data_IF_374703850049
#
_entry.id   IF_374703850049
#
_cell.length_a   1.000
_cell.length_b   1.000
_cell.length_c   1.000
_cell.angle_alpha   90.00
_cell.angle_beta   90.00
_cell.angle_gamma   90.00
#
_symmetry.space_group_name_H-M   'P 1'
#
loop_
_entity.id
_entity.type
_entity.pdbx_description
1 polymer ?
#
# COMPACT_ATOMS: atom_id res chain seq x y z
N UNK A 1 -58.87 52.53 43.64
CA UNK A 1 -57.59 51.95 43.80
C UNK A 1 -57.14 50.68 43.50
N UNK A 2 -56.78 50.61 42.62
CA UNK A 2 -55.82 49.59 42.43
C UNK A 2 -54.36 49.78 41.12
N UNK A 3 -53.85 49.83 41.53
CA UNK A 3 -52.09 49.95 41.20
C UNK A 3 -51.69 49.37 40.36
N UNK A 4 -51.83 49.36 38.82
CA UNK A 4 -51.32 48.97 37.66
C UNK A 4 -49.74 49.07 37.77
N UNK A 5 -49.09 48.44 38.32
CA UNK A 5 -47.52 48.31 38.30
C UNK A 5 -46.75 47.39 36.77
N UNK A 6 -46.36 48.48 35.89
CA UNK A 6 -45.58 48.02 35.15
C UNK A 6 -44.78 47.26 35.63
N UNK A 7 -44.33 45.93 35.39
CA UNK A 7 -42.77 45.76 34.48
C UNK A 7 -42.14 46.10 33.88
N UNK A 8 -41.45 46.60 33.92
CA UNK A 8 -40.76 46.69 32.91
C UNK A 8 -39.71 45.93 32.65
N UNK A 9 -39.83 45.41 31.32
CA UNK A 9 -39.32 44.59 30.56
C UNK A 9 -37.55 45.21 30.10
N UNK A 10 -36.57 45.12 30.85
CA UNK A 10 -35.63 45.55 30.44
C UNK A 10 -34.08 44.53 31.29
N UNK A 11 -34.35 43.06 29.84
CA UNK A 11 -33.08 42.02 29.91
C UNK A 11 -32.51 43.27 29.07
N UNK A 12 -31.76 44.01 29.47
CA UNK A 12 -30.34 44.19 28.67
C UNK A 12 -29.71 43.09 28.56
N UNK A 13 -29.54 42.80 27.24
CA UNK A 13 -28.58 41.51 27.17
C UNK A 13 -27.18 42.26 27.58
N UNK A 14 -26.78 41.52 28.14
CA UNK A 14 -24.80 41.86 28.77
C UNK A 14 -23.93 41.54 27.84
N UNK A 15 -23.67 42.49 27.22
CA UNK A 15 -22.76 42.57 26.06
C UNK A 15 -21.45 42.29 27.25
N UNK A 16 -20.47 41.62 26.44
CA UNK A 16 -19.18 41.37 26.55
C UNK A 16 -17.92 42.59 27.03
N UNK A 17 -17.55 42.36 28.27
CA UNK A 17 -16.51 43.41 27.83
C UNK A 17 -14.87 43.29 27.22
N UNK A 18 -13.86 44.15 27.06
CA UNK A 18 -13.21 43.53 25.63
C UNK A 18 -12.12 43.37 26.56
N UNK A 19 -11.90 43.17 27.99
CA UNK A 19 -10.90 42.36 28.92
C UNK A 19 -11.37 41.21 28.73
N UNK A 20 -12.64 41.22 28.83
CA UNK A 20 -13.37 39.32 28.99
C UNK A 20 -12.70 38.54 27.29
N UNK A 21 -13.41 39.38 26.71
CA UNK A 21 -13.18 38.65 25.09
C UNK A 21 -11.51 38.37 24.84
N UNK A 22 -10.53 39.47 25.18
CA UNK A 22 -9.25 39.27 25.36
C UNK A 22 -9.18 38.05 26.27
N UNK A 23 -9.02 37.82 27.43
CA UNK A 23 -9.30 36.57 28.59
C UNK A 23 -9.55 35.54 27.47
N UNK A 24 -10.75 34.89 27.06
CA UNK A 24 -11.38 34.41 26.71
C UNK A 24 -10.86 33.63 25.33
N UNK A 25 -10.13 34.73 24.65
CA UNK A 25 -9.60 34.54 23.30
C UNK A 25 -8.14 33.59 23.90
N UNK A 26 -7.67 34.11 24.42
CA UNK A 26 -6.44 33.75 25.34
C UNK A 26 -6.32 32.42 25.63
N UNK A 27 -7.55 32.31 26.55
CA UNK A 27 -7.66 30.75 26.93
C UNK A 27 -7.81 29.66 25.90
N UNK A 28 -8.82 29.74 24.94
CA UNK A 28 -8.74 29.89 23.45
C UNK A 28 -7.40 29.04 22.68
N UNK A 29 -6.57 29.84 22.37
CA UNK A 29 -5.44 29.80 21.72
C UNK A 29 -4.78 28.70 22.71
N UNK A 30 -4.39 28.91 23.54
CA UNK A 30 -3.39 27.93 24.43
C UNK A 30 -4.09 26.52 24.83
N UNK A 31 -5.49 26.53 24.57
CA UNK A 31 -6.36 24.92 24.17
C UNK A 31 -6.12 24.67 23.21
N UNK A 32 -6.22 25.23 22.05
CA UNK A 32 -6.28 24.90 20.76
C UNK A 32 -4.69 24.21 20.40
N UNK A 33 -3.61 25.24 20.61
CA UNK A 33 -2.57 24.41 20.49
C UNK A 33 -2.14 23.75 21.41
N UNK A 34 -2.32 24.12 22.14
CA UNK A 34 -1.68 22.25 23.47
C UNK A 34 -2.86 20.93 22.61
N UNK A 35 -3.90 21.29 22.33
CA UNK A 35 -4.62 20.63 21.89
C UNK A 35 -4.11 19.65 20.24
N UNK A 36 -3.79 20.60 19.44
CA UNK A 36 -2.92 20.32 18.39
C UNK A 36 -1.85 19.63 18.28
N UNK A 37 -0.85 20.25 19.82
CA UNK A 37 0.61 19.85 20.02
C UNK A 37 0.18 18.02 20.21
N UNK A 38 -0.99 17.42 20.70
CA UNK A 38 -0.90 16.19 20.96
C UNK A 38 -1.71 15.44 19.97
N UNK A 39 -2.33 16.08 19.07
CA UNK A 39 -3.56 15.61 18.94
C UNK A 39 -2.73 15.55 17.35
N UNK A 40 -1.93 15.84 16.34
CA UNK A 40 -1.19 16.03 15.34
C UNK A 40 -0.52 14.51 15.77
N UNK A 41 0.14 14.06 16.00
CA UNK A 41 1.29 12.96 16.46
C UNK A 41 0.65 11.87 16.44
N UNK A 42 -0.47 12.35 17.07
CA UNK A 42 -1.74 10.85 17.90
C UNK A 42 -2.36 10.30 16.40
N UNK A 43 -2.48 11.12 15.31
CA UNK A 43 -3.27 11.25 14.46
C UNK A 43 -2.27 10.48 13.10
N UNK A 44 -1.27 11.10 13.63
CA UNK A 44 0.10 10.36 12.06
C UNK A 44 0.24 9.42 13.14
N UNK A 45 0.62 8.68 13.88
CA UNK A 45 0.27 7.44 14.63
C UNK A 45 -0.13 6.67 14.10
N UNK A 46 -1.72 6.77 14.47
CA UNK A 46 -3.13 6.14 13.94
C UNK A 46 -2.97 5.59 12.76
N UNK A 47 -2.46 6.76 11.67
CA UNK A 47 -2.36 6.41 10.25
C UNK A 47 -1.39 5.62 9.16
N UNK A 48 -0.35 5.36 10.48
CA UNK A 48 0.55 4.68 10.57
C UNK A 48 0.23 3.34 10.87
N UNK A 49 0.37 3.06 11.46
CA UNK A 49 -0.28 1.96 12.30
C UNK A 49 -1.49 1.20 11.82
N UNK A 50 -2.57 1.65 11.33
CA UNK A 50 -3.37 1.37 9.89
C UNK A 50 -3.17 0.85 8.62
N UNK A 51 -2.28 1.59 8.01
CA UNK A 51 -1.58 1.38 6.97
C UNK A 51 -0.26 0.45 7.39
N UNK A 52 0.18 -0.16 8.04
CA UNK A 52 1.43 -0.91 8.21
C UNK A 52 0.32 -2.66 8.45
N UNK A 53 -0.74 -2.57 9.02
CA UNK A 53 -1.72 -3.40 9.40
C UNK A 53 -2.49 -3.82 8.03
N UNK A 54 -3.17 -2.66 7.32
CA UNK A 54 -3.75 -3.22 5.78
C UNK A 54 -2.60 -4.03 4.89
N UNK A 55 -1.05 -3.52 5.17
CA UNK A 55 -0.23 -4.21 4.26
C UNK A 55 -0.05 -5.13 4.48
N UNK A 56 0.21 -5.11 5.44
CA UNK A 56 0.33 -6.48 6.55
C UNK A 56 -0.55 -7.85 6.09
N UNK A 57 -1.44 -7.51 5.60
CA UNK A 57 -2.76 -8.43 5.63
C UNK A 57 -2.48 -8.86 4.08
N UNK A 58 -2.33 -8.07 3.18
CA UNK A 58 -1.77 -8.00 2.06
C UNK A 58 -0.88 -9.18 1.61
N UNK A 59 0.38 -9.58 2.19
CA UNK A 59 1.45 -10.20 2.24
C UNK A 59 1.12 -11.58 2.16
N UNK A 60 0.14 -12.47 2.23
CA UNK A 60 -0.20 -13.41 1.77
C UNK A 60 -0.78 -13.27 0.20
N UNK A 61 -1.36 -12.45 0.16
CA UNK A 61 -1.58 -12.20 -1.72
C UNK A 61 -0.01 -11.88 -2.31
N UNK A 62 0.46 -11.56 -1.92
CA UNK A 62 1.79 -11.17 -2.46
C UNK A 62 2.97 -12.35 -2.43
N UNK A 63 3.03 -13.43 -1.71
CA UNK A 63 3.52 -14.87 -1.81
C UNK A 63 2.74 -15.75 -2.54
N UNK A 64 1.38 -15.65 -2.50
CA UNK A 64 0.21 -16.41 -3.43
C UNK A 64 0.83 -15.74 -5.00
N UNK A 65 0.55 -14.57 -4.99
CA UNK A 65 0.88 -14.32 -6.81
C UNK A 65 2.33 -14.29 -7.32
N UNK A 66 3.46 -14.47 -6.71
CA UNK A 66 4.54 -14.77 -7.20
C UNK A 66 4.69 -16.38 -7.14
N UNK A 67 3.59 -17.38 -6.72
CA UNK A 67 3.41 -18.85 -6.84
C UNK A 67 2.54 -18.88 -7.42
N UNK A 68 1.82 -17.97 -8.53
CA UNK A 68 0.85 -18.53 -9.01
C UNK A 68 1.38 -17.89 -10.64
N UNK A 69 1.37 -18.27 -11.86
CA UNK A 69 1.57 -18.46 -13.12
C UNK A 69 0.43 -18.23 -13.68
N UNK A 70 -0.17 -16.85 -13.92
CA UNK A 70 -1.85 -16.77 -14.04
C UNK A 70 -1.93 -17.02 -15.52
N UNK A 71 -3.39 -17.60 -16.14
CA UNK A 71 -3.26 -17.55 -17.38
C UNK A 71 -3.05 -16.31 -18.41
N UNK A 72 -2.67 -16.86 -20.07
CA UNK A 72 -2.48 -16.15 -20.59
C UNK A 72 -1.21 -15.37 -21.19
N UNK A 73 -1.53 -14.59 -20.30
CA UNK A 73 0.25 -13.26 -20.81
C UNK A 73 1.45 -14.09 -19.73
N UNK A 74 1.41 -13.81 -18.82
CA UNK A 74 2.30 -14.68 -17.80
C UNK A 74 2.76 -16.11 -18.52
N UNK A 75 1.37 -17.06 -18.21
CA UNK A 75 2.02 -18.78 -19.01
C UNK A 75 2.59 -18.39 -20.05
N UNK A 76 2.43 -17.64 -20.86
CA UNK A 76 3.50 -17.43 -22.29
C UNK A 76 4.78 -17.04 -21.88
N UNK A 77 5.12 -15.81 -20.75
CA UNK A 77 6.38 -15.39 -20.58
C UNK A 77 7.18 -16.58 -19.81
N UNK A 78 6.80 -16.97 -19.26
CA UNK A 78 7.19 -17.80 -17.89
C UNK A 78 6.54 -19.35 -18.02
N UNK A 79 6.31 -19.53 -19.52
CA UNK A 79 5.88 -21.05 -19.92
C UNK A 79 5.28 -21.77 -18.30
N UNK A 80 4.91 -21.02 -17.48
CA UNK A 80 4.12 -22.09 -16.75
C UNK A 80 4.74 -22.41 -15.02
N UNK A 81 5.97 -21.91 -15.06
CA UNK A 81 7.01 -21.71 -14.09
C UNK A 81 6.72 -20.89 -13.05
N UNK A 82 6.55 -21.13 -12.12
CA UNK A 82 6.39 -19.96 -10.81
C UNK A 82 7.66 -19.47 -10.22
N UNK A 83 8.22 -20.09 -10.60
CA UNK A 83 10.05 -19.70 -9.53
C UNK A 83 10.77 -19.03 -10.72
N UNK A 84 10.25 -19.11 -11.76
CA UNK A 84 11.15 -17.58 -12.72
C UNK A 84 10.41 -16.29 -12.78
N UNK A 85 8.75 -16.73 -12.35
CA UNK A 85 8.36 -15.35 -12.14
C UNK A 85 9.15 -14.59 -10.64
N UNK A 86 8.82 -15.47 -9.72
CA UNK A 86 9.85 -14.48 -8.87
C UNK A 86 10.95 -14.16 -8.93
N UNK A 87 11.76 -14.87 -9.85
CA UNK A 87 13.22 -14.63 -9.83
C UNK A 87 13.25 -13.10 -10.50
N UNK A 88 12.30 -13.03 -11.84
CA UNK A 88 12.19 -11.76 -12.60
C UNK A 88 11.19 -10.50 -11.81
N UNK A 89 10.22 -11.04 -10.76
CA UNK A 89 9.57 -9.75 -9.96
C UNK A 89 10.33 -9.55 -9.04
N UNK A 90 11.32 -10.73 -8.73
CA UNK A 90 12.04 -9.99 -7.21
C UNK A 90 13.13 -8.94 -7.81
N UNK A 91 13.79 -9.53 -8.89
CA UNK A 91 14.84 -9.13 -9.76
C UNK A 91 14.49 -7.34 -10.01
N UNK A 92 12.85 -6.97 -10.64
CA UNK A 92 13.04 -5.86 -11.84
C UNK A 92 11.47 -4.94 -11.02
N UNK A 93 11.28 -5.35 -9.22
CA UNK A 93 10.54 -4.98 -8.38
C UNK A 93 10.55 -3.15 -8.08
N UNK A 94 12.52 -3.00 -8.22
CA UNK A 94 12.62 -1.78 -8.29
C UNK A 94 12.54 -0.91 -9.48
N UNK A 95 12.56 -1.20 -10.87
CA UNK A 95 12.70 -0.79 -12.13
C UNK A 95 11.18 -0.18 -12.45
N UNK A 96 11.11 1.40 -12.73
CA UNK A 96 10.33 1.62 -13.28
C UNK A 96 9.28 1.19 -14.46
N UNK A 97 8.31 1.30 -14.11
CA UNK A 97 7.04 0.43 -14.82
C UNK A 97 6.81 -1.33 -14.41
N UNK A 98 7.95 -1.72 -13.43
CA UNK A 98 7.65 -3.29 -13.10
C UNK A 98 7.46 -3.45 -11.74
N UNK A 99 7.20 -1.99 -11.22
CA UNK A 99 7.32 -2.14 -9.69
C UNK A 99 6.11 -2.75 -9.62
N UNK A 100 5.86 -3.69 -8.17
CA UNK A 100 4.82 -4.92 -8.06
C UNK A 100 4.18 -3.80 -6.84
N UNK A 101 3.09 -3.85 -7.23
CA UNK A 101 1.86 -3.38 -6.78
C UNK A 101 0.69 -3.65 -6.15
N UNK A 102 0.54 -3.51 -4.97
CA UNK A 102 -0.35 -4.44 -3.98
C UNK A 102 -1.49 -3.60 -3.45
N UNK A 103 -3.04 -4.43 -3.60
CA UNK A 103 -3.74 -3.70 -3.23
C UNK A 103 -5.61 -4.44 -3.18
N UNK A 104 -6.23 -3.71 -2.95
CA UNK A 104 -7.81 -4.52 -3.13
C UNK A 104 -8.24 -3.57 -3.96
N UNK A 105 -9.02 -4.80 -4.71
CA UNK A 105 -10.58 -3.60 -6.00
C UNK A 105 -11.44 -4.71 -5.45
N UNK A 106 -12.80 -3.79 -6.03
CA UNK A 106 -14.26 -4.25 -6.36
C UNK A 106 -14.55 -4.98 -7.40
N UNK A 107 -14.34 -6.67 -7.05
CA UNK A 107 -14.25 -7.66 -8.82
C UNK A 107 -15.91 -8.08 -8.59
N UNK A 108 -16.38 -7.83 -9.57
CA UNK A 108 -18.01 -8.61 -10.19
C UNK A 108 -18.05 -10.21 -9.80
N UNK A 109 -18.80 -10.86 -8.96
CA UNK A 109 -18.99 -12.28 -8.89
C UNK A 109 -19.08 -13.26 -10.41
N UNK A 110 -18.39 -13.87 -10.55
CA UNK A 110 -18.78 -14.64 -11.61
C UNK A 110 -18.32 -14.47 -13.25
N UNK A 111 -17.43 -13.20 -13.11
CA UNK A 111 -17.41 -12.55 -14.31
C UNK A 111 -15.70 -12.32 -14.41
N UNK A 112 -15.32 -13.73 -15.18
CA UNK A 112 -13.99 -13.65 -15.33
C UNK A 112 -13.05 -13.16 -16.47
N UNK A 113 -11.97 -12.60 -15.83
CA UNK A 113 -11.09 -12.16 -16.99
C UNK A 113 -10.29 -13.38 -17.40
N UNK A 114 -9.37 -13.20 -18.65
CA UNK A 114 -8.17 -14.35 -19.06
C UNK A 114 -7.35 -14.49 -18.72
N UNK A 115 -6.72 -13.89 -17.24
CA UNK A 115 -6.11 -14.39 -16.35
C UNK A 115 -6.43 -14.70 -14.96
N UNK A 116 -7.93 -15.18 -14.73
CA UNK A 116 -9.06 -15.77 -13.82
C UNK A 116 -8.79 -15.06 -12.97
N UNK A 117 -8.68 -13.76 -13.09
CA UNK A 117 -9.35 -12.05 -11.91
C UNK A 117 -10.57 -12.11 -12.04
N UNK A 118 -11.59 -11.49 -11.15
CA UNK A 118 -12.85 -10.71 -11.46
C UNK A 118 -12.44 -9.59 -12.40
N UNK A 119 -13.66 -8.97 -12.95
CA UNK A 119 -13.48 -8.03 -14.11
C UNK A 119 -14.19 -6.46 -12.69
N UNK A 120 -13.34 -5.70 -12.57
CA UNK A 120 -13.56 -3.93 -11.64
C UNK A 120 -15.13 -4.07 -11.70
N UNK A 121 -15.50 -4.14 -10.53
CA UNK A 121 -17.33 -3.49 -10.39
C UNK A 121 -17.08 -2.21 -10.28
N UNK A 122 -18.01 -1.29 -11.05
CA UNK A 122 -18.11 0.12 -10.58
C UNK A 122 -18.18 0.82 -9.15
N UNK A 123 -17.84 1.51 -8.82
CA UNK A 123 -17.98 2.04 -7.26
C UNK A 123 -19.42 2.36 -7.20
N UNK A 124 -20.80 2.21 -8.50
CA UNK A 124 -21.68 3.13 -8.03
C UNK A 124 -22.49 1.56 -7.18
N UNK A 125 -21.78 0.42 -7.55
CA UNK A 125 -22.41 -1.33 -6.78
C UNK A 125 -22.30 -0.81 -5.36
N UNK A 126 -23.44 -1.25 -4.71
CA UNK A 126 -23.94 -0.78 -3.43
C UNK A 126 -23.22 -1.85 -2.47
N UNK A 127 -23.74 -3.37 -2.53
CA UNK A 127 -23.91 -4.51 -1.83
C UNK A 127 -22.82 -5.52 -2.26
N UNK A 128 -21.76 -5.46 -0.98
CA UNK A 128 -20.61 -6.20 -0.85
C UNK A 128 -21.32 -7.34 -0.89
N UNK A 129 -20.32 -8.73 -1.17
CA UNK A 129 -21.22 -9.90 -1.28
C UNK A 129 -22.08 -10.50 -1.91
N UNK A 130 -23.12 -9.43 -2.66
CA UNK A 130 -24.02 -9.78 -3.96
C UNK A 130 -23.88 -9.08 -5.13
N UNK A 131 -23.05 -7.76 -5.43
CA UNK A 131 -23.10 -6.90 -6.56
C UNK A 131 -21.53 -6.95 -6.73
N UNK A 132 -20.62 -7.16 -5.42
CA UNK A 132 -19.55 -6.89 -5.59
C UNK A 132 -18.61 -7.87 -4.53
N UNK A 133 -17.52 -8.22 -4.75
CA UNK A 133 -16.70 -9.02 -3.50
C UNK A 133 -15.04 -7.96 -3.90
N UNK A 134 -14.75 -8.03 -2.59
CA UNK A 134 -13.33 -7.13 -2.28
C UNK A 134 -12.27 -7.98 -2.07
N UNK A 135 -11.65 -7.98 -3.06
CA UNK A 135 -10.54 -8.53 -3.51
C UNK A 135 -9.16 -8.55 -3.45
N UNK A 136 -8.41 -9.36 -3.11
CA UNK A 136 -6.97 -8.41 -2.79
C UNK A 136 -5.92 -8.83 -3.77
N UNK A 137 -5.54 -8.11 -4.70
CA UNK A 137 -4.88 -8.13 -5.53
C UNK A 137 -3.14 -7.54 -5.51
N UNK A 138 -2.49 -8.25 -6.66
CA UNK A 138 -0.80 -8.41 -6.72
C UNK A 138 -0.57 -7.73 -8.44
N UNK A 139 -0.11 -6.73 -8.74
CA UNK A 139 0.34 -6.44 -10.45
C UNK A 139 1.15 -5.98 -10.33
N UNK A 140 1.76 -6.34 -11.45
CA UNK A 140 2.99 -4.85 -11.69
C UNK A 140 2.35 -4.05 -12.29
N UNK A 141 3.27 -2.86 -12.40
CA UNK A 141 2.75 -1.53 -12.97
C UNK A 141 2.43 -1.59 -14.77
N UNK A 142 3.06 -2.64 -15.49
CA UNK A 142 3.34 -2.48 -16.81
C UNK A 142 2.29 -3.27 -17.18
N UNK A 143 1.58 -4.12 -15.99
CA UNK A 143 0.10 -5.32 -16.49
C UNK A 143 -1.09 -3.84 -17.23
N UNK A 144 -1.39 -4.43 -18.04
CA UNK A 144 -2.28 -3.59 -18.64
C UNK A 144 -4.02 -3.69 -18.09
N UNK A 145 -3.83 -4.31 -17.82
CA UNK A 145 -4.90 -5.04 -16.40
C UNK A 145 -5.11 -3.71 -15.57
N UNK A 146 -4.12 -3.33 -14.68
CA UNK A 146 -3.59 -2.37 -13.78
C UNK A 146 -4.45 -1.35 -13.82
N UNK A 147 -4.66 -0.68 -14.88
CA UNK A 147 -5.66 0.61 -14.73
C UNK A 147 -6.98 0.22 -14.73
N UNK A 148 -7.50 -1.08 -15.20
CA UNK A 148 -8.71 -0.75 -15.12
C UNK A 148 -9.25 -1.49 -13.71
N UNK A 149 -8.23 -1.65 -13.27
CA UNK A 149 -8.72 -2.58 -11.84
C UNK A 149 -8.40 -0.99 -10.62
N UNK A 150 -7.69 -0.33 -11.05
CA UNK A 150 -7.71 1.26 -10.27
C UNK A 150 -9.04 1.73 -10.05
N UNK A 151 -10.12 1.25 -10.75
CA UNK A 151 -10.91 2.02 -11.07
C UNK A 151 -11.99 1.31 -10.19
N UNK A 152 -12.07 -0.05 -9.91
CA UNK A 152 -12.41 -0.63 -8.18
C UNK A 152 -11.75 -0.38 -7.18
N UNK A 153 -10.48 -0.21 -7.18
CA UNK A 153 -9.51 -0.44 -5.76
C UNK A 153 -10.36 0.39 -4.91
N UNK A 154 -10.18 -0.52 -3.59
CA UNK A 154 -10.88 -0.21 -2.39
C UNK A 154 -9.97 -0.05 -1.43
N UNK A 155 -9.51 0.98 -0.56
CA UNK A 155 -8.74 1.36 0.55
C UNK A 155 -7.24 1.77 0.11
N UNK A 156 -6.18 1.60 0.31
CA UNK A 156 -4.86 2.18 -0.14
C UNK A 156 -4.60 0.89 -0.93
N UNK A 157 -3.10 1.52 -1.74
CA UNK A 157 -2.01 0.72 -2.07
C UNK A 157 -1.01 0.91 -2.02
N UNK A 158 -0.02 0.29 -2.33
CA UNK A 158 1.22 0.20 -1.48
C UNK A 158 1.92 -0.54 -2.99
N UNK A 159 3.09 0.23 -3.28
CA UNK A 159 4.07 -0.87 -3.76
C UNK A 159 5.00 -1.19 -2.78
N UNK A 160 5.71 -2.51 -3.79
CA UNK A 160 6.52 -3.16 -2.49
C UNK A 160 7.70 -3.14 -3.68
N UNK A 161 9.54 -3.18 -3.11
CA UNK A 161 10.24 -3.57 -3.41
C UNK A 161 10.38 -4.73 -2.83
N UNK A 162 11.34 -5.74 -3.47
CA UNK A 162 11.73 -6.86 -3.09
C UNK A 162 13.33 -7.10 -3.52
N UNK A 163 14.28 -7.31 -2.10
CA UNK A 163 15.33 -7.38 -2.30
C UNK A 163 15.60 -9.20 -1.50
N UNK A 164 16.91 -9.52 -2.71
CA UNK A 164 17.37 -11.04 -2.31
C UNK A 164 17.90 -10.49 -1.36
N UNK A 165 17.88 -11.64 0.13
CA UNK A 165 18.58 -12.22 1.00
C UNK A 165 19.53 -12.84 0.51
N UNK A 166 20.76 -13.04 1.25
CA UNK A 166 22.10 -13.54 1.00
C UNK A 166 22.80 -13.76 1.71
N UNK A 167 23.67 -14.43 1.94
CA UNK A 167 24.29 -15.31 2.84
C UNK A 167 25.68 -14.39 3.07
N UNK A 168 25.90 -13.84 4.55
CA UNK A 168 26.93 -12.89 4.61
C UNK A 168 27.50 -13.67 6.07
N UNK A 169 28.39 -13.98 5.98
CA UNK A 169 29.51 -14.37 7.64
C UNK A 169 28.68 -15.13 8.30
N UNK A 170 27.21 -14.42 9.16
CA UNK A 170 26.98 -15.48 9.99
C UNK A 170 25.78 -15.45 9.54
N UNK A 171 24.75 -15.15 8.77
CA UNK A 171 23.54 -14.67 8.46
C UNK A 171 22.75 -14.20 6.68
N UNK A 172 21.59 -14.16 7.03
CA UNK A 172 20.80 -13.53 6.24
C UNK A 172 20.96 -12.29 6.06
N UNK A 173 21.48 -11.28 4.78
CA UNK A 173 21.19 -9.98 4.91
C UNK A 173 20.82 -9.89 3.33
N UNK A 174 19.88 -8.47 3.23
CA UNK A 174 19.35 -7.76 2.27
C UNK A 174 20.63 -7.53 1.34
N UNK A 175 20.64 -8.14 -0.15
CA UNK A 175 21.71 -7.32 -0.96
C UNK A 175 21.84 -6.12 -0.92
N UNK A 176 23.01 -5.51 -1.58
CA UNK A 176 23.22 -4.04 -1.76
C UNK A 176 22.97 -3.93 -3.28
N UNK A 177 22.99 -4.56 -4.39
CA UNK A 177 22.18 -4.20 -5.41
C UNK A 177 21.04 -4.88 -5.71
N UNK A 178 19.76 -3.98 -6.28
CA UNK A 178 18.55 -4.00 -6.89
C UNK A 178 18.96 -4.55 -8.20
N UNK A 179 17.88 -4.97 -8.30
CA UNK A 179 18.00 -5.68 -10.08
C UNK A 179 18.54 -7.15 -9.62
N UNK A 180 19.52 -7.42 -9.42
CA UNK A 180 19.98 -8.54 -9.14
C UNK A 180 19.61 -9.64 -8.35
N UNK A 181 19.49 -11.22 -8.92
CA UNK A 181 19.40 -12.29 -8.32
C UNK A 181 21.14 -13.37 -8.27
N UNK A 182 21.63 -13.01 -6.87
CA UNK A 182 22.84 -13.58 -7.09
C UNK A 182 22.80 -15.29 -6.42
N UNK A 183 23.91 -15.81 -6.39
CA UNK A 183 24.04 -16.99 -5.09
C UNK A 183 24.11 -17.01 -3.75
N UNK A 184 22.88 -17.16 -3.57
CA UNK A 184 23.25 -17.00 -1.83
C UNK A 184 24.45 -17.36 -1.04
N UNK A 185 25.11 -18.78 -1.69
CA UNK A 185 26.54 -18.84 -0.60
C UNK A 185 27.18 -18.33 -1.32
N UNK A 186 27.28 -17.75 -2.58
CA UNK A 186 28.73 -16.85 -3.32
C UNK A 186 28.62 -15.36 -3.73
N UNK A 187 28.81 -14.64 -2.73
CA UNK A 187 28.46 -13.14 -3.04
C UNK A 187 29.46 -12.85 -3.57
N UNK A 188 28.46 -12.31 -5.50
CA UNK A 188 29.71 -11.37 -6.27
C UNK A 188 29.46 -12.37 -7.71
N UNK A 189 28.96 -13.35 -7.38
CA UNK A 189 28.60 -14.57 -8.91
C UNK A 189 26.92 -14.14 -9.39
N UNK A 190 27.10 -13.39 -10.51
CA UNK A 190 25.73 -13.22 -11.10
C UNK A 190 25.59 -14.74 -12.01
N UNK A 191 25.02 -15.36 -11.16
CA UNK A 191 24.48 -16.72 -11.86
C UNK A 191 23.52 -17.43 -11.81
N UNK A 192 22.09 -16.34 -11.85
CA UNK A 192 20.75 -16.91 -11.27
C UNK A 192 19.55 -16.33 -11.72
N UNK A 193 19.66 -15.98 -13.17
CA UNK A 193 18.37 -15.40 -13.55
C UNK A 193 17.61 -16.25 -14.54
N UNK A 194 18.08 -17.91 -13.78
CA UNK A 194 17.02 -18.92 -14.61
C UNK A 194 16.77 -19.84 -13.43
N UNK A 195 15.84 -20.33 -13.03
CA UNK A 195 15.28 -21.32 -12.51
C UNK A 195 16.91 -22.48 -12.32
N UNK A 196 16.92 -22.53 -13.68
CA UNK A 196 17.65 -24.21 -13.96
C UNK A 196 19.26 -23.84 -13.64
N UNK A 197 19.39 -22.22 -13.49
CA UNK A 197 21.01 -21.89 -12.88
C UNK A 197 21.17 -21.67 -11.82
N UNK A 198 19.88 -21.16 -11.07
CA UNK A 198 19.87 -21.00 -9.24
C UNK A 198 20.46 -21.86 -8.54
N UNK A 199 21.30 -21.97 -7.83
CA UNK A 199 21.52 -23.11 -6.94
C UNK A 199 20.54 -23.53 -5.59
N UNK A 200 19.68 -23.01 -5.68
CA UNK A 200 19.05 -22.64 -4.48
C UNK A 200 17.58 -23.72 -4.35
N UNK A 201 16.80 -24.23 -3.62
CA UNK A 201 15.44 -24.58 -4.07
C UNK A 201 14.23 -23.16 -3.58
N UNK A 202 15.24 -22.25 -2.98
CA UNK A 202 14.77 -21.30 -2.14
C UNK A 202 15.01 -19.97 -2.37
N UNK A 203 14.43 -18.58 -2.74
CA UNK A 203 14.69 -17.68 -2.36
C UNK A 203 14.50 -16.96 -1.61
N UNK A 204 15.30 -16.20 -0.67
CA UNK A 204 14.69 -15.84 0.61
C UNK A 204 15.05 -14.08 0.16
N UNK A 205 13.99 -13.63 0.61
CA UNK A 205 13.95 -11.75 0.31
C UNK A 205 13.37 -10.88 0.91
N UNK A 206 13.55 -9.71 1.63
CA UNK A 206 12.92 -8.79 2.05
C UNK A 206 12.11 -8.60 1.08
N UNK A 207 10.53 -7.88 1.20
CA UNK A 207 9.40 -7.43 0.94
C UNK A 207 9.32 -6.45 1.83
N UNK A 208 9.79 -4.76 1.06
CA UNK A 208 9.74 -3.47 2.15
C UNK A 208 8.27 -3.08 1.36
N UNK A 209 7.38 -2.58 2.06
CA UNK A 209 6.39 -1.64 1.93
C UNK A 209 6.08 -0.23 1.99
N UNK A 210 5.62 0.21 0.33
CA UNK A 210 5.46 1.94 0.59
C UNK A 210 4.06 2.00 0.23
N UNK A 211 3.75 3.25 0.96
CA UNK A 211 2.56 3.65 0.68
C UNK A 211 2.14 4.88 -0.48
N UNK A 212 1.65 4.24 -1.69
CA UNK A 212 1.80 5.18 -2.45
C UNK A 212 0.69 6.88 -2.47
N UNK A 213 1.59 7.74 -2.70
CA UNK A 213 0.72 8.97 -2.58
C UNK A 213 -0.55 9.63 -3.02
N UNK A 214 -0.51 8.71 -4.16
CA UNK A 214 -1.79 8.75 -5.62
C UNK A 214 -1.74 7.29 -5.78
N UNK A 215 -3.20 7.05 -6.27
CA UNK A 215 -3.41 6.00 -7.16
C UNK A 215 -3.86 6.72 -8.83
N UNK A 216 -4.05 7.45 -9.05
CA UNK A 216 -3.86 7.99 -10.67
C UNK A 216 -2.89 7.38 -11.49
N UNK A 217 -3.62 6.82 -12.32
CA UNK A 217 -2.54 5.84 -13.03
C UNK A 217 -2.01 6.88 -13.96
N UNK A 218 -2.23 8.18 -14.45
CA UNK A 218 -1.49 8.99 -14.95
C UNK A 218 0.28 9.23 -14.11
N UNK A 219 0.13 9.44 -12.79
CA UNK A 219 0.90 9.73 -12.30
C UNK A 219 2.17 8.24 -12.24
N UNK A 220 1.15 7.31 -11.97
CA UNK A 220 2.26 5.73 -11.91
C UNK A 220 2.65 5.80 -13.06
N UNK A 221 2.29 5.93 -14.29
CA UNK A 221 2.93 5.58 -15.66
C UNK A 221 3.88 6.35 -15.92
N UNK A 222 4.01 7.40 -15.85
CA UNK A 222 4.80 8.74 -16.05
C UNK A 222 5.68 9.45 -15.14
N UNK A 223 4.98 9.42 -14.00
CA UNK A 223 6.04 10.34 -12.88
C UNK A 223 6.53 9.49 -11.75
N UNK A 224 5.83 8.60 -11.76
CA UNK A 224 6.39 7.38 -10.60
C UNK A 224 7.40 7.06 -10.99
N UNK A 225 8.51 7.21 -9.63
CA UNK A 225 9.55 6.30 -9.71
C UNK A 225 10.16 5.79 -8.23
N UNK A 226 10.16 4.61 -8.50
CA UNK A 226 10.33 3.38 -6.97
C UNK A 226 11.35 3.95 -6.24
N UNK A 227 12.42 4.84 -6.58
CA UNK A 227 13.87 4.88 -6.52
C UNK A 227 13.57 6.08 -5.47
N UNK A 228 12.42 7.12 -5.82
CA UNK A 228 12.21 8.25 -4.92
C UNK A 228 12.02 8.24 -3.32
N UNK A 229 11.37 6.39 -3.08
CA UNK A 229 11.28 6.08 -1.83
C UNK A 229 11.83 5.38 -1.21
N UNK A 230 12.64 5.54 0.39
CA UNK A 230 13.64 5.35 0.65
C UNK A 230 13.20 4.86 2.06
N UNK A 231 12.26 5.24 2.89
CA UNK A 231 11.66 4.89 3.58
C UNK A 231 10.06 3.90 3.95
N UNK A 232 10.27 2.78 4.23
CA UNK A 232 9.06 1.42 4.01
C UNK A 232 8.16 1.99 5.07
N UNK A 233 7.22 1.54 5.01
CA UNK A 233 5.48 1.81 6.42
C UNK A 233 6.04 0.34 6.74
N UNK A 234 6.81 -0.57 6.46
CA UNK A 234 7.06 -1.87 6.91
C UNK A 234 7.81 -2.76 6.06
N UNK A 235 8.76 -3.57 6.60
CA UNK A 235 9.31 -4.74 5.54
C UNK A 235 8.73 -5.69 6.33
N UNK A 236 9.40 -7.06 5.75
CA UNK A 236 9.10 -8.47 6.33
C UNK A 236 9.66 -9.42 5.23
N UNK A 237 10.72 -10.63 5.85
CA UNK A 237 11.42 -11.42 4.99
C UNK A 237 10.68 -12.63 4.71
N UNK A 238 10.43 -12.97 3.62
CA UNK A 238 9.35 -14.01 2.87
C UNK A 238 10.46 -14.96 1.92
N UNK A 239 9.63 -15.67 1.42
CA UNK A 239 10.53 -17.00 0.85
C UNK A 239 9.40 -17.49 -0.26
N UNK A 240 10.26 -17.50 -1.65
CA UNK A 240 9.44 -18.78 -2.40
C UNK A 240 10.34 -19.75 -2.73
N UNK A 241 9.98 -20.87 -2.96
CA UNK A 241 10.38 -22.29 -3.36
C UNK A 241 10.00 -22.77 -4.55
N UNK A 242 10.83 -23.78 -4.80
CA UNK A 242 10.52 -24.32 -6.43
C UNK A 242 9.00 -25.28 -5.70
#
# INVERSE_FOLDING_TARGET
>A
MTTNTSKNFNDAKAGFTLVEVVIALGILVVMITGFMAVFGPAARTIKKTLSTDEASRLQATLELELRTVREGRERRRYQGDPFQKAIDWIAQSEEQGETVIIYKYRGIPGQFRNDGTLEPADRTLAIAGRDFLVQPMVRRLSDPLFEEDLQGVEGRVFFVKLRQLVFEGRGLRVSEEPGSIIDPNVPGQDFAQSPETYPEAVIAFEAEYYSLPTTTFAYLSGAFDPNNFTRPIFSRNLVVRR
#
